data_IF_088174331685
#
_entry.id   IF_088174331685
#
_cell.length_a   1.000
_cell.length_b   1.000
_cell.length_c   1.000
_cell.angle_alpha   90.00
_cell.angle_beta   90.00
_cell.angle_gamma   90.00
#
_symmetry.space_group_name_H-M   'P 1'
#
loop_
_entity.id
_entity.type
_entity.pdbx_description
1 polymer ?
#
# COMPACT_ATOMS: atom_id res chain seq x y z
N UNK A 1 23.34 -0.31 15.66
CA UNK A 1 22.70 -1.63 14.85
C UNK A 1 22.82 -1.37 13.47
N UNK A 2 23.68 -2.50 12.67
CA UNK A 2 23.68 -2.53 11.66
C UNK A 2 22.78 -2.60 10.54
N UNK A 3 22.30 -1.84 9.74
CA UNK A 3 21.06 -2.47 8.80
C UNK A 3 21.31 -4.03 8.56
N UNK A 4 21.05 -5.03 8.31
CA UNK A 4 20.48 -5.91 7.54
C UNK A 4 20.47 -5.96 6.15
N UNK A 5 21.25 -5.99 5.36
CA UNK A 5 20.86 -6.09 4.11
C UNK A 5 19.42 -7.13 3.03
N UNK A 6 20.00 -8.37 4.02
CA UNK A 6 18.45 -9.39 3.40
C UNK A 6 17.41 -9.01 4.24
N UNK A 7 17.30 -8.06 5.42
CA UNK A 7 16.01 -7.47 5.89
C UNK A 7 15.50 -6.52 5.18
N UNK A 8 16.17 -5.38 4.46
CA UNK A 8 15.87 -4.63 3.24
C UNK A 8 15.07 -5.49 2.27
N UNK A 9 16.17 -6.59 1.59
CA UNK A 9 15.65 -7.41 0.24
C UNK A 9 14.14 -7.68 0.94
N UNK A 10 13.80 -9.04 1.73
CA UNK A 10 12.87 -9.27 2.17
C UNK A 10 11.72 -8.84 2.04
N UNK A 11 11.40 -7.19 3.30
CA UNK A 11 10.74 -6.27 3.37
C UNK A 11 10.47 -5.75 2.07
N UNK A 12 11.32 -5.72 1.05
CA UNK A 12 10.65 -4.83 -0.40
C UNK A 12 10.27 -6.08 -1.21
N UNK A 13 10.45 -6.88 -1.12
CA UNK A 13 10.00 -8.46 -2.26
C UNK A 13 8.54 -8.87 -1.04
N UNK A 14 8.40 -8.75 -0.06
CA UNK A 14 7.15 -9.22 1.06
C UNK A 14 6.29 -7.94 0.50
N UNK A 15 6.80 -6.48 0.37
CA UNK A 15 5.90 -5.47 0.18
C UNK A 15 5.69 -5.26 -1.32
N UNK A 16 6.27 -5.77 -2.61
CA UNK A 16 5.60 -6.11 -3.82
C UNK A 16 4.80 -6.84 -3.85
N UNK A 17 4.61 -8.35 -2.77
CA UNK A 17 4.17 -9.51 -3.23
C UNK A 17 2.38 -8.70 -2.32
N UNK A 18 2.79 -8.05 -1.48
CA UNK A 18 1.04 -8.13 -0.50
C UNK A 18 0.58 -6.75 -1.10
N UNK A 19 1.62 -5.21 -2.27
CA UNK A 19 0.84 -4.89 -2.98
C UNK A 19 -0.12 -5.35 -3.75
N UNK A 20 0.42 -6.23 -4.77
CA UNK A 20 0.23 -7.20 -5.92
C UNK A 20 -1.23 -7.72 -5.67
N UNK A 21 -1.40 -8.26 -4.05
CA UNK A 21 -2.39 -8.40 -3.67
C UNK A 21 -3.54 -7.64 -3.53
N UNK A 22 -3.52 -6.65 -2.75
CA UNK A 22 -4.22 -5.65 -2.41
C UNK A 22 -4.54 -4.80 -3.92
N UNK A 23 -3.91 -4.96 -4.59
CA UNK A 23 -4.11 -4.08 -6.09
C UNK A 23 -5.12 -5.64 -6.26
N UNK A 24 -4.77 -6.40 -6.20
CA UNK A 24 -6.57 -8.24 -6.67
C UNK A 24 -7.57 -7.51 -6.30
N UNK A 25 -7.47 -7.54 -4.51
CA UNK A 25 -8.51 -6.78 -4.12
C UNK A 25 -9.51 -5.32 -4.57
N UNK A 26 -8.44 -4.69 -5.38
CA UNK A 26 -9.02 -3.25 -5.35
C UNK A 26 -9.70 -3.57 -6.50
N UNK A 27 -8.94 -4.44 -7.56
CA UNK A 27 -9.39 -4.63 -9.09
C UNK A 27 -10.68 -5.03 -9.29
N UNK A 28 -11.09 -6.12 -8.12
CA UNK A 28 -12.23 -6.91 -7.83
C UNK A 28 -13.19 -6.15 -7.92
N UNK A 29 -13.05 -4.72 -6.41
CA UNK A 29 -14.23 -4.28 -6.44
C UNK A 29 -14.23 -3.09 -7.76
N UNK A 30 -13.20 -2.86 -8.00
CA UNK A 30 -13.38 -1.73 -9.32
C UNK A 30 -14.55 -2.09 -10.22
N UNK A 31 -14.49 -3.14 -10.63
CA UNK A 31 -15.31 -3.95 -11.48
C UNK A 31 -17.12 -3.94 -11.17
N UNK A 32 -17.50 -3.27 -9.64
CA UNK A 32 -18.52 -3.46 -9.03
C UNK A 32 -18.93 -2.16 -8.70
N UNK A 33 -18.05 -1.16 -8.36
CA UNK A 33 -18.03 0.41 -7.83
C UNK A 33 -17.41 1.28 -8.53
N UNK A 34 -16.59 0.79 -9.66
CA UNK A 34 -15.73 1.76 -10.35
C UNK A 34 -15.15 3.30 -9.52
N UNK A 35 -14.63 3.77 -10.06
CA UNK A 35 -14.01 5.12 -9.87
C UNK A 35 -14.34 5.64 -8.22
N UNK A 36 -15.87 5.36 -7.69
CA UNK A 36 -16.14 5.77 -6.65
C UNK A 36 -15.10 5.18 -5.09
N UNK A 37 -13.98 5.13 -5.11
CA UNK A 37 -13.42 3.91 -4.10
C UNK A 37 -12.07 4.65 -3.81
N UNK A 38 -11.67 4.71 -2.72
CA UNK A 38 -10.14 5.26 -2.43
C UNK A 38 -9.42 3.72 -2.89
N UNK A 39 -8.67 4.11 -4.01
CA UNK A 39 -8.02 2.89 -4.41
C UNK A 39 -6.40 4.04 -4.66
N UNK A 40 -5.26 2.75 -3.75
CA UNK A 40 -3.79 3.49 -4.15
C UNK A 40 -3.41 3.52 -5.24
N UNK A 41 -3.79 3.06 -6.37
CA UNK A 41 -3.30 3.45 -8.25
C UNK A 41 -3.75 4.75 -8.31
N UNK A 42 -4.96 5.16 -7.51
CA UNK A 42 -5.50 6.72 -7.76
C UNK A 42 -4.47 7.43 -7.52
N UNK A 43 -3.96 7.60 -6.30
CA UNK A 43 -3.01 8.32 -5.44
C UNK A 43 -1.65 8.00 -6.72
N UNK A 44 -1.26 7.17 -7.02
CA UNK A 44 -0.42 6.52 -8.04
C UNK A 44 -0.57 6.99 -9.30
N UNK A 45 -1.62 7.37 -9.89
CA UNK A 45 -2.41 7.75 -11.26
C UNK A 45 -1.68 9.42 -10.85
N UNK A 46 -2.59 9.75 -9.94
CA UNK A 46 -2.32 11.55 -9.84
C UNK A 46 -0.40 11.79 -9.28
N UNK A 47 -0.08 11.37 -8.77
CA UNK A 47 1.40 11.06 -8.58
C UNK A 47 2.10 11.11 -10.31
N UNK A 48 1.81 10.00 -11.02
CA UNK A 48 2.37 9.70 -11.97
C UNK A 48 2.01 10.97 -12.87
N UNK A 49 1.06 11.70 -12.70
CA UNK A 49 0.47 12.88 -13.76
C UNK A 49 1.76 14.10 -13.23
N UNK A 50 2.10 13.76 -11.96
CA UNK A 50 2.71 15.16 -11.31
C UNK A 50 4.31 14.84 -11.77
N UNK A 51 5.04 13.43 -12.08
CA UNK A 51 5.94 12.94 -12.49
C UNK A 51 6.27 13.07 -13.76
N UNK A 52 5.22 12.81 -14.64
CA UNK A 52 5.23 12.52 -16.26
C UNK A 52 4.62 13.70 -17.01
N UNK A 53 3.52 14.60 -16.27
CA UNK A 53 3.09 15.18 -17.15
C UNK A 53 1.60 14.67 -17.91
N UNK A 54 1.60 13.59 -18.02
CA UNK A 54 0.51 12.70 -18.31
C UNK A 54 0.13 11.50 -18.01
N UNK A 55 -1.03 11.26 -17.78
CA UNK A 55 -2.20 9.89 -17.31
C UNK A 55 -1.12 8.66 -17.90
N UNK A 56 -0.48 7.98 -17.55
CA UNK A 56 -0.19 6.31 -17.41
C UNK A 56 -0.41 5.58 -16.27
N UNK A 57 -1.74 4.85 -16.66
CA UNK A 57 -2.02 3.84 -15.76
C UNK A 57 -1.18 2.33 -15.35
N UNK A 58 -0.35 2.25 -16.71
CA UNK A 58 1.01 1.69 -16.61
C UNK A 58 2.37 1.81 -15.49
N UNK A 59 2.45 3.28 -15.50
CA UNK A 59 3.45 3.62 -14.78
C UNK A 59 2.78 4.06 -13.35
N UNK A 60 1.43 3.88 -13.01
CA UNK A 60 0.69 4.05 -12.01
C UNK A 60 0.77 2.56 -11.46
N UNK A 61 0.65 1.71 -12.14
CA UNK A 61 0.78 0.35 -11.25
C UNK A 61 1.58 -0.11 -10.65
N UNK A 62 3.36 0.84 -11.45
CA UNK A 62 4.79 0.34 -11.30
C UNK A 62 4.91 1.44 -10.29
N UNK A 63 4.45 2.44 -9.51
CA UNK A 63 4.31 3.30 -8.88
C UNK A 63 4.07 2.73 -7.43
N UNK A 64 2.80 2.07 -7.35
CA UNK A 64 2.13 1.92 -6.31
C UNK A 64 2.80 0.19 -5.91
N UNK A 65 3.24 -0.25 -7.05
CA UNK A 65 4.27 -1.93 -6.12
C UNK A 65 5.32 -1.47 -5.87
N UNK A 66 6.34 -0.28 -6.12
CA UNK A 66 7.46 0.60 -5.85
C UNK A 66 7.26 0.78 -4.55
N UNK A 67 5.65 1.76 -4.10
CA UNK A 67 5.35 2.44 -2.43
C UNK A 67 5.23 1.22 -1.80
N UNK A 68 4.37 -0.10 -2.42
CA UNK A 68 4.05 -0.80 -1.52
C UNK A 68 5.41 -1.78 -1.00
N UNK A 69 6.51 -2.01 -1.96
CA UNK A 69 7.54 -2.27 -1.87
C UNK A 69 8.73 -1.35 -0.78
N UNK A 70 8.38 -0.18 -0.81
CA UNK A 70 9.44 1.00 -0.16
C UNK A 70 8.82 0.78 1.52
N UNK A 71 7.16 0.55 1.72
CA UNK A 71 6.40 0.37 3.17
C UNK A 71 6.80 -0.95 3.57
N UNK A 72 7.08 -1.85 3.18
CA UNK A 72 7.83 -3.29 3.60
C UNK A 72 9.19 -3.26 4.06
N UNK A 73 9.66 -2.54 3.19
CA UNK A 73 11.10 -2.24 3.62
C UNK A 73 11.13 -1.31 4.71
N UNK A 74 10.00 -0.14 5.13
CA UNK A 74 9.98 0.47 6.43
C UNK A 74 9.63 -0.47 7.69
N UNK A 75 8.51 -1.61 7.08
CA UNK A 75 7.94 -2.31 8.40
C UNK A 75 9.34 -3.46 8.32
N UNK A 76 9.78 -4.00 8.29
CA UNK A 76 10.66 -4.83 8.41
C UNK A 76 11.86 -4.07 9.11
N UNK A 77 12.31 -2.93 8.73
CA UNK A 77 13.30 -2.03 9.83
C UNK A 77 12.74 -1.26 11.02
N UNK A 78 11.25 -1.37 11.25
CA UNK A 78 10.64 -1.30 12.34
C UNK A 78 10.84 -2.20 13.19
N UNK A 79 10.39 -3.48 12.70
CA UNK A 79 10.90 -5.16 13.78
C UNK A 79 11.58 -4.93 13.99
N UNK A 80 12.69 -4.49 13.28
CA UNK A 80 14.36 -4.58 13.91
C UNK A 80 14.40 -3.83 14.56
N UNK A 81 13.85 -2.46 14.61
CA UNK A 81 14.23 -1.55 15.86
C UNK A 81 13.47 -1.71 17.28
N UNK A 82 12.12 -2.99 16.93
CA UNK A 82 11.72 -3.20 18.57
C UNK A 82 11.85 -4.37 18.96
N UNK A 83 12.80 -4.94 17.90
CA UNK A 83 13.04 -6.64 18.37
C UNK A 83 12.26 -7.15 18.36
N UNK A 84 11.03 -7.14 17.43
CA UNK A 84 9.92 -7.59 17.13
C UNK A 84 9.74 -8.82 16.27
N UNK A 85 9.10 -10.24 16.41
CA UNK A 85 8.64 -11.03 15.58
C UNK A 85 7.69 -10.64 14.13
N UNK A 86 8.17 -10.91 12.99
CA UNK A 86 6.48 -10.29 12.08
C UNK A 86 6.06 -11.65 12.38
N UNK A 87 4.41 -10.84 12.38
CA UNK A 87 3.69 -11.38 12.65
C UNK A 87 2.20 -10.45 11.86
N UNK A 88 0.89 -11.82 10.96
CA UNK A 88 0.26 -11.17 10.74
C UNK A 88 -0.71 -9.97 11.32
N UNK A 89 -0.63 -10.16 12.36
CA UNK A 89 -1.19 -8.92 13.79
C UNK A 89 -0.64 -7.60 13.58
N UNK A 90 0.85 -7.57 13.72
CA UNK A 90 1.71 -6.42 13.63
C UNK A 90 1.63 -5.66 12.15
N UNK A 91 1.35 -6.77 10.93
CA UNK A 91 1.04 -6.72 10.00
C UNK A 91 -0.14 -5.76 9.53
N UNK A 92 -1.19 -6.11 10.05
CA UNK A 92 -2.58 -5.75 10.02
C UNK A 92 -2.48 -4.18 10.35
N UNK A 93 -1.76 -3.75 11.63
CA UNK A 93 -1.69 -2.97 12.42
C UNK A 93 -1.16 -1.91 11.60
N UNK A 94 0.38 -2.85 10.78
CA UNK A 94 0.61 -1.03 10.02
C UNK A 94 0.45 -1.51 8.63
N UNK A 95 -0.11 -1.89 8.41
CA UNK A 95 -1.52 -2.00 7.31
C UNK A 95 -2.88 -0.92 6.81
N UNK A 96 -3.20 -1.02 8.54
CA UNK A 96 -4.38 0.03 9.67
C UNK A 96 -3.61 1.59 9.24
N UNK A 97 -2.64 1.46 9.69
CA UNK A 97 -1.61 2.82 9.66
C UNK A 97 -1.08 3.17 8.34
N UNK A 98 -1.02 2.61 7.29
CA UNK A 98 -0.95 2.99 6.15
C UNK A 98 -2.30 3.27 5.32
N UNK A 99 -3.16 2.52 5.50
CA UNK A 99 -4.31 3.16 5.49
C UNK A 99 -5.21 4.27 5.96
N UNK A 100 -4.84 4.94 7.08
CA UNK A 100 -5.04 5.84 7.83
C UNK A 100 -3.99 7.24 7.10
N UNK A 101 -3.11 7.11 6.44
CA UNK A 101 -1.71 7.89 6.04
C UNK A 101 -2.88 7.82 4.31
N UNK A 102 -3.15 6.71 3.91
CA UNK A 102 -4.12 6.95 2.60
C UNK A 102 -5.50 8.11 2.69
N UNK A 103 -6.20 7.91 3.57
CA UNK A 103 -7.14 8.79 3.94
C UNK A 103 -6.92 10.02 4.12
N UNK A 104 -5.61 10.49 4.91
CA UNK A 104 -5.33 11.94 5.16
C UNK A 104 -4.74 12.61 3.70
N UNK A 105 -3.86 11.55 2.85
CA UNK A 105 -3.36 12.00 1.63
C UNK A 105 -4.21 12.25 0.22
N UNK A 106 -5.21 11.48 0.47
CA UNK A 106 -5.88 10.70 -0.70
C UNK A 106 -6.86 12.33 -1.43
N UNK A 107 -7.68 12.97 -0.49
CA UNK A 107 -7.58 14.36 -1.63
C UNK A 107 -7.14 15.25 -1.69
N UNK A 108 -6.11 15.50 -0.81
CA UNK A 108 -5.04 16.34 -1.26
C UNK A 108 -4.28 16.39 -2.55
N UNK A 109 -4.00 14.39 -3.11
CA UNK A 109 -3.21 14.12 -3.77
C UNK A 109 -4.55 14.20 -5.08
N UNK A 110 -5.11 13.42 -4.93
CA UNK A 110 -6.40 13.38 -6.01
C UNK A 110 -7.44 14.44 -6.92
N UNK A 111 -7.40 14.91 -5.69
CA UNK A 111 -8.48 15.89 -5.48
C UNK A 111 -10.40 15.73 -5.57
N UNK A 112 -9.97 14.37 -5.20
CA UNK A 112 -11.19 13.52 -5.11
C UNK A 112 -11.03 13.16 -3.25
N UNK A 113 -12.65 13.83 -2.67
CA UNK A 113 -12.85 13.54 -1.03
C UNK A 113 -12.69 11.56 -0.78
N UNK A 114 -12.11 11.39 0.16
CA UNK A 114 -11.86 9.71 0.88
C UNK A 114 -13.90 9.28 1.11
N UNK A 115 -14.81 9.15 0.48
CA UNK A 115 -16.08 9.12 1.28
C UNK A 115 -16.72 7.69 0.37
N UNK A 116 -17.69 7.37 0.63
CA UNK A 116 -18.36 6.34 0.24
C UNK A 116 -17.98 4.80 0.54
N UNK A 117 -18.36 4.01 -0.50
CA UNK A 117 -18.02 2.40 -0.26
C UNK A 117 -17.00 2.28 -0.33
N UNK A 118 -16.01 2.97 -1.05
CA UNK A 118 -14.75 2.58 -1.11
C UNK A 118 -14.19 2.23 0.55
N UNK A 119 -14.25 3.48 1.00
CA UNK A 119 -13.17 3.72 2.28
C UNK A 119 -13.58 2.38 2.97
N UNK A 120 -14.49 1.61 3.34
CA UNK A 120 -14.27 -0.08 3.89
C UNK A 120 -13.33 -0.72 2.94
N UNK A 121 -13.43 -0.71 1.64
CA UNK A 121 -13.08 -1.81 0.46
C UNK A 121 -11.14 -1.31 0.84
N UNK A 122 -10.92 0.02 0.72
CA UNK A 122 -9.83 0.51 1.23
C UNK A 122 -9.25 0.00 2.61
N UNK A 123 -10.32 0.02 3.54
CA UNK A 123 -9.63 -0.59 4.49
C UNK A 123 -9.03 -2.09 4.49
N UNK A 124 -10.44 -2.53 3.97
CA UNK A 124 -10.27 -4.33 3.86
C UNK A 124 -8.59 -4.70 3.01
N UNK A 125 -8.43 -4.02 2.03
CA UNK A 125 -7.41 -4.32 1.17
C UNK A 125 -5.84 -3.90 1.76
N UNK A 126 -6.16 -3.00 2.64
CA UNK A 126 -4.64 -2.72 3.36
C UNK A 126 -4.52 -3.87 4.38
N UNK A 127 -5.45 -4.27 5.40
CA UNK A 127 -5.92 -5.05 6.31
C UNK A 127 -4.84 -6.50 5.63
N UNK A 128 -5.53 -6.48 4.40
CA UNK A 128 -5.30 -7.77 3.30
C UNK A 128 -3.03 -7.52 3.24
N UNK A 129 -2.99 -6.25 2.77
CA UNK A 129 -1.68 -6.45 2.54
C UNK A 129 -0.89 -6.09 3.51
N UNK A 130 -1.31 -5.49 4.86
CA UNK A 130 -0.13 -5.44 6.09
C UNK A 130 -0.47 -7.16 6.66
N UNK A 131 -0.97 -7.87 7.27
CA UNK A 131 -1.45 -9.15 7.28
C UNK A 131 -0.46 -9.87 6.30
N UNK A 132 -0.39 -9.89 4.89
CA UNK A 132 0.25 -10.62 4.28
C UNK A 132 1.76 -10.17 4.31
N UNK A 133 1.90 -8.60 3.95
CA UNK A 133 3.70 -8.51 4.63
C UNK A 133 4.03 -8.98 6.28
N UNK A 134 3.17 -8.73 7.09
CA UNK A 134 3.65 -9.85 8.06
C UNK A 134 3.69 -11.24 8.32
N UNK A 135 2.99 -11.23 7.52
CA UNK A 135 3.24 -13.37 7.21
C UNK A 135 4.58 -13.54 6.59
N UNK A 136 5.58 -12.56 5.52
CA UNK A 136 6.20 -13.06 4.74
C UNK A 136 7.38 -12.14 4.69
N UNK A 137 7.13 -11.08 5.32
CA UNK A 137 8.96 -10.09 5.48
C UNK A 137 9.78 -10.92 6.63
#
# INVERSE_FOLDING_TARGET
MSLDPAAVIRGFGAGLAAAAAMMGIQALAWTRWGHRAVFEWTEAEAGTVRLLGHKSFRAALVLNLLAGGVAGIVFALGLALLAATPTAVLGAAFGSLMWVITLIIHEPVTGDPARGAGVPISLVSHLAYGALLGAFA
#
